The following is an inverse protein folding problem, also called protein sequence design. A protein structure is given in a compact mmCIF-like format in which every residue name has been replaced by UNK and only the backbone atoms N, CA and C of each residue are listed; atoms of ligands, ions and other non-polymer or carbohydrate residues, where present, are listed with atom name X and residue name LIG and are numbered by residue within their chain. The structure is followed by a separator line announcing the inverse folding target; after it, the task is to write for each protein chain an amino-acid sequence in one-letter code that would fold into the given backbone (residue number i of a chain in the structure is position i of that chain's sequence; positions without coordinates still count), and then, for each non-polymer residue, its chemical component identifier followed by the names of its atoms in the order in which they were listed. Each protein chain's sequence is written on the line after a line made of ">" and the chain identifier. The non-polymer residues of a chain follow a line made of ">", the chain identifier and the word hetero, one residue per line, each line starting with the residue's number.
data_IF_198583688411
#
_entry.id   IF_198583688411
#
_cell.length_a   1.000
_cell.length_b   1.000
_cell.length_c   1.000
_cell.angle_alpha   90.00
_cell.angle_beta   90.00
_cell.angle_gamma   90.00
#
_symmetry.space_group_name_H-M   'P 1'
#
loop_
_entity.id
_entity.type
_entity.pdbx_description
1 polymer ?
#
# COMPACT_ATOMS: atom_id res chain seq x y z
N UNK A 1 26.74 14.00 10.60
CA UNK A 1 26.16 13.02 9.66
C UNK A 1 26.34 13.18 8.35
N UNK A 2 27.12 13.07 7.26
CA UNK A 2 27.08 13.12 5.52
C UNK A 2 25.61 12.67 5.44
N UNK A 3 24.73 13.56 5.12
CA UNK A 3 23.43 12.81 4.21
C UNK A 3 23.91 12.64 2.90
N UNK A 4 24.93 11.27 2.59
CA UNK A 4 24.67 11.32 1.22
C UNK A 4 23.35 11.69 0.82
N UNK A 5 23.38 11.74 -0.51
CA UNK A 5 22.18 11.56 -1.65
C UNK A 5 21.23 10.44 -1.52
N UNK A 6 20.04 10.74 -1.71
CA UNK A 6 19.29 9.30 -1.31
C UNK A 6 19.67 8.39 -2.63
N UNK A 7 19.89 8.64 -3.80
CA UNK A 7 20.61 7.81 -4.63
C UNK A 7 22.07 7.34 -4.53
N UNK A 8 22.99 8.09 -4.22
CA UNK A 8 24.00 7.48 -2.80
C UNK A 8 23.65 6.20 -1.95
N UNK A 9 22.25 6.42 -1.50
CA UNK A 9 21.80 5.23 -0.21
C UNK A 9 21.12 4.14 -0.45
N UNK A 10 20.89 4.49 -2.19
CA UNK A 10 20.02 3.50 -2.67
C UNK A 10 21.41 2.23 -3.91
N UNK A 11 21.94 2.76 -4.22
CA UNK A 11 23.32 2.21 -4.80
C UNK A 11 23.74 0.46 -3.78
N UNK A 12 23.28 -0.33 -5.07
CA UNK A 12 23.83 -1.72 -4.22
C UNK A 12 22.83 -2.08 -3.53
N UNK A 13 21.52 -1.21 -3.08
CA UNK A 13 20.33 -2.00 -2.22
C UNK A 13 19.30 -2.76 -2.83
N UNK A 14 19.25 -3.98 -2.41
CA UNK A 14 17.85 -4.46 -2.79
C UNK A 14 16.80 -4.20 -1.80
N UNK A 15 15.82 -4.20 -2.64
CA UNK A 15 14.46 -3.22 -1.88
C UNK A 15 13.50 -4.42 -2.43
N UNK A 16 12.46 -4.60 -1.18
CA UNK A 16 11.13 -5.35 -1.49
C UNK A 16 9.96 -4.01 -1.39
N UNK A 17 9.26 -4.34 -2.63
CA UNK A 17 8.12 -3.80 -2.82
C UNK A 17 6.97 -4.14 -2.79
N UNK A 18 6.03 -3.80 -1.85
CA UNK A 18 4.43 -4.41 -1.93
C UNK A 18 3.29 -3.98 -2.93
N UNK A 19 2.40 -4.09 -3.39
CA UNK A 19 1.81 -3.29 -3.91
C UNK A 19 2.03 -2.84 -5.21
N UNK A 20 3.34 -3.33 -5.82
CA UNK A 20 3.94 -3.10 -7.11
C UNK A 20 3.02 -2.91 -8.03
N UNK A 21 1.94 -3.33 -8.22
CA UNK A 21 0.77 -2.91 -9.18
C UNK A 21 0.35 -2.05 -9.21
N UNK A 22 0.48 -1.61 -7.85
CA UNK A 22 -0.43 -0.07 -7.56
C UNK A 22 0.17 1.32 -8.03
N UNK A 23 -0.44 2.15 -8.22
CA UNK A 23 -0.05 3.72 -8.87
C UNK A 23 1.18 3.96 -8.51
N UNK A 24 1.12 4.37 -6.87
CA UNK A 24 2.17 5.01 -6.57
C UNK A 24 3.45 4.10 -6.50
N UNK A 25 3.62 2.54 -6.45
CA UNK A 25 4.72 1.43 -6.34
C UNK A 25 5.04 1.82 -7.81
N UNK A 26 4.11 1.56 -8.71
CA UNK A 26 5.11 2.00 -9.97
C UNK A 26 5.65 2.87 -10.32
N UNK A 27 5.23 4.21 -9.77
CA UNK A 27 6.20 5.35 -10.12
C UNK A 27 7.20 5.38 -9.08
N UNK A 28 7.42 4.99 -7.74
CA UNK A 28 8.91 4.65 -7.14
C UNK A 28 9.41 3.68 -7.58
N UNK A 29 8.94 2.25 -8.55
CA UNK A 29 9.71 1.56 -8.96
C UNK A 29 10.22 2.54 -10.13
N UNK A 30 10.18 2.64 -10.90
CA UNK A 30 9.88 3.63 -12.52
C UNK A 30 10.95 4.68 -11.98
N UNK A 31 11.34 5.66 -10.76
CA UNK A 31 11.90 6.61 -10.84
C UNK A 31 13.18 5.77 -10.12
N UNK A 32 13.16 4.81 -9.23
CA UNK A 32 14.32 4.30 -8.91
C UNK A 32 15.04 3.75 -10.05
N UNK A 33 14.06 2.97 -11.11
CA UNK A 33 15.45 2.15 -11.73
C UNK A 33 15.95 3.55 -12.98
N UNK A 34 14.92 4.16 -13.32
CA UNK A 34 15.82 5.51 -13.84
C UNK A 34 16.78 5.95 -13.19
N UNK A 35 16.94 6.23 -12.48
CA UNK A 35 17.58 7.67 -11.48
C UNK A 35 18.80 6.57 -11.14
N UNK A 36 18.23 5.60 -9.95
CA UNK A 36 19.81 4.94 -9.87
C UNK A 36 19.94 3.25 -10.54
N UNK A 37 20.70 3.32 -11.84
CA UNK A 37 21.10 2.10 -12.61
C UNK A 37 21.76 0.82 -11.25
N UNK A 38 22.41 1.33 -10.52
CA UNK A 38 22.95 0.81 -9.65
C UNK A 38 22.78 0.12 -8.23
N UNK A 39 21.31 0.18 -8.58
CA UNK A 39 20.50 -0.38 -7.39
C UNK A 39 20.55 -1.78 -7.64
N UNK A 40 19.87 -2.69 -6.56
CA UNK A 40 20.64 -4.17 -5.89
C UNK A 40 19.44 -4.72 -7.01
N UNK A 41 18.72 -5.95 -5.99
CA UNK A 41 17.59 -6.23 -6.92
C UNK A 41 16.38 -5.70 -6.10
N UNK A 42 15.15 -5.08 -6.77
CA UNK A 42 13.97 -4.39 -6.51
C UNK A 42 12.97 -6.21 -6.66
N UNK A 43 12.42 -6.93 -5.23
CA UNK A 43 11.43 -7.66 -5.55
C UNK A 43 10.15 -7.05 -5.29
N UNK A 44 9.20 -7.41 -6.32
CA UNK A 44 8.46 -6.89 -6.31
C UNK A 44 6.85 -7.97 -6.01
N UNK A 45 6.26 -7.64 -4.98
CA UNK A 45 5.02 -8.65 -4.42
C UNK A 45 4.13 -8.54 -5.13
N UNK A 46 3.88 -9.30 -5.90
CA UNK A 46 2.71 -9.24 -6.93
C UNK A 46 1.75 -10.78 -6.38
N UNK A 47 0.12 -10.32 -6.24
CA UNK A 47 -0.52 -11.33 -5.81
C UNK A 47 -0.98 -11.91 -7.21
N UNK A 48 -0.76 -13.39 -7.57
CA UNK A 48 -0.68 -14.31 -8.45
C UNK A 48 -0.43 -15.49 -7.99
N UNK A 49 -0.89 -16.50 -8.96
CA UNK A 49 -0.92 -18.08 -8.43
C UNK A 49 0.79 -18.46 -8.84
N UNK A 50 1.84 -18.45 -9.40
CA UNK A 50 2.96 -18.02 -9.62
C UNK A 50 4.01 -17.44 -9.98
N UNK A 51 4.92 -17.81 -10.30
CA UNK A 51 6.43 -16.92 -10.54
C UNK A 51 5.82 -16.20 -12.40
N UNK A 52 5.35 -17.09 -12.87
CA UNK A 52 4.45 -16.69 -14.20
C UNK A 52 4.17 -15.85 -14.92
N UNK A 53 2.65 -16.00 -13.85
CA UNK A 53 1.87 -15.00 -13.26
C UNK A 53 2.30 -14.03 -13.07
N UNK A 54 2.60 -13.54 -12.21
CA UNK A 54 3.42 -12.67 -11.44
C UNK A 54 4.14 -11.85 -12.67
N UNK A 55 5.14 -12.10 -13.46
CA UNK A 55 5.86 -11.87 -14.29
C UNK A 55 5.01 -11.20 -15.39
N UNK A 56 3.86 -12.00 -15.98
CA UNK A 56 2.98 -11.61 -16.84
C UNK A 56 2.17 -9.93 -16.46
N UNK A 57 1.57 -10.57 -15.33
CA UNK A 57 1.35 -9.29 -14.19
C UNK A 57 1.71 -7.86 -14.47
N UNK A 58 3.27 -8.29 -13.99
CA UNK A 58 4.40 -7.38 -14.06
C UNK A 58 4.24 -6.68 -14.88
N UNK A 59 4.45 -7.37 -16.34
CA UNK A 59 4.60 -6.88 -17.82
C UNK A 59 3.55 -6.14 -18.15
N UNK A 60 2.06 -6.03 -17.83
CA UNK A 60 0.64 -6.18 -18.33
C UNK A 60 0.92 -4.82 -17.56
N UNK A 61 0.58 -4.63 -16.07
CA UNK A 61 0.13 -3.93 -15.11
C UNK A 61 1.63 -2.69 -14.95
N UNK A 62 2.48 -2.77 -15.27
CA UNK A 62 3.60 -1.90 -15.12
C UNK A 62 4.90 -1.47 -16.12
N UNK A 63 5.38 -2.59 -16.67
CA UNK A 63 6.52 -2.14 -17.28
C UNK A 63 6.13 -1.98 -18.88
N UNK A 64 5.13 -2.64 -19.56
CA UNK A 64 4.00 -2.43 -21.02
C UNK A 64 3.45 -0.52 -20.62
N UNK A 65 3.19 -0.25 -19.75
CA UNK A 65 2.70 1.30 -19.28
C UNK A 65 3.48 2.52 -20.29
N UNK A 66 2.76 3.27 -20.38
CA UNK A 66 2.49 4.56 -20.54
C UNK A 66 4.05 5.22 -19.59
N UNK A 67 3.88 4.92 -18.38
CA UNK A 67 4.84 5.21 -17.08
C UNK A 67 6.27 5.14 -17.59
N UNK A 68 6.36 3.79 -18.28
CA UNK A 68 8.18 3.82 -18.51
C UNK A 68 8.93 3.97 -19.82
N UNK A 69 7.88 4.60 -20.59
CA UNK A 69 8.15 5.61 -21.88
C UNK A 69 8.97 6.09 -21.53
N UNK A 70 9.82 7.04 -20.68
CA UNK A 70 11.36 7.57 -20.58
C UNK A 70 12.37 6.55 -20.49
N UNK A 71 12.37 4.89 -19.86
CA UNK A 71 12.97 4.40 -19.86
C UNK A 71 12.81 3.45 -21.07
N UNK A 72 11.85 3.43 -21.63
CA UNK A 72 12.21 3.23 -23.09
C UNK A 72 12.75 3.46 -23.92
N UNK A 73 12.49 4.68 -24.06
CA UNK A 73 13.36 5.82 -24.58
C UNK A 73 15.11 5.97 -24.16
N UNK A 74 15.32 5.91 -23.62
CA UNK A 74 16.50 5.71 -22.55
C UNK A 74 17.38 4.56 -22.79
N UNK A 75 16.52 3.12 -22.69
CA UNK A 75 17.60 2.14 -23.26
C UNK A 75 16.97 1.26 -24.56
N UNK A 76 15.79 1.79 -25.38
CA UNK A 76 15.71 1.02 -26.29
C UNK A 76 15.49 -0.58 -26.18
N UNK A 77 16.07 -0.79 -26.87
CA UNK A 77 15.60 -2.72 -27.20
C UNK A 77 16.35 -3.67 -25.53
N UNK A 78 17.69 -2.80 -25.07
CA UNK A 78 18.44 -3.33 -23.52
C UNK A 78 17.37 -3.42 -22.92
N UNK A 79 16.14 -2.33 -22.61
CA UNK A 79 15.19 -1.95 -21.37
C UNK A 79 14.50 -3.71 -21.05
N UNK A 80 14.43 -4.48 -21.68
CA UNK A 80 13.90 -5.53 -21.18
C UNK A 80 15.07 -6.96 -20.61
N UNK A 81 16.51 -6.72 -20.95
CA UNK A 81 17.70 -7.06 -20.39
C UNK A 81 17.61 -6.57 -18.75
N UNK A 82 17.38 -5.23 -19.05
CA UNK A 82 17.99 -4.14 -17.88
C UNK A 82 17.40 -4.50 -16.84
N UNK A 83 15.69 -4.92 -16.99
CA UNK A 83 14.72 -5.11 -16.14
C UNK A 83 14.67 -6.43 -15.49
N UNK A 84 14.92 -7.91 -16.72
CA UNK A 84 15.09 -8.70 -15.92
C UNK A 84 16.22 -9.26 -14.92
N UNK A 85 17.53 -8.01 -15.18
CA UNK A 85 18.24 -7.93 -14.47
C UNK A 85 18.09 -7.52 -12.72
N UNK A 86 17.33 -6.11 -12.51
CA UNK A 86 16.38 -5.84 -11.93
C UNK A 86 16.24 -6.38 -10.88
N UNK A 87 14.58 -6.34 -11.61
CA UNK A 87 13.38 -7.13 -11.24
C UNK A 87 12.72 -8.50 -10.70
N UNK A 88 12.78 -8.90 -9.64
CA UNK A 88 12.36 -10.48 -9.65
C UNK A 88 10.70 -9.57 -9.16
N UNK A 89 9.92 -10.46 -9.85
CA UNK A 89 8.74 -10.45 -9.24
C UNK A 89 8.61 -12.19 -8.60
N UNK A 90 8.21 -11.16 -7.31
CA UNK A 90 7.87 -12.04 -6.24
C UNK A 90 6.07 -12.41 -6.04
N UNK A 91 5.57 -13.79 -6.75
CA UNK A 91 4.57 -14.19 -6.69
C UNK A 91 4.03 -14.61 -4.90
N UNK A 92 3.08 -13.96 -4.61
CA UNK A 92 2.58 -13.44 -2.99
C UNK A 92 1.67 -13.26 -3.03
N UNK A 93 1.03 -13.41 -1.26
CA UNK A 93 -0.13 -12.21 -0.68
C UNK A 93 0.63 -11.64 0.60
N UNK A 94 0.04 -10.12 0.79
CA UNK A 94 0.47 -9.58 1.76
C UNK A 94 -0.45 -9.71 2.68
N UNK A 95 -1.56 -10.43 2.86
CA UNK A 95 -2.65 -10.62 3.50
C UNK A 95 -2.01 -12.21 4.57
N UNK A 96 -0.99 -12.98 3.81
CA UNK A 96 -0.81 -14.37 4.30
C UNK A 96 0.60 -13.93 5.10
N UNK A 97 1.33 -15.11 6.06
CA UNK A 97 2.28 -15.47 6.83
C UNK A 97 3.65 -15.60 5.73
N UNK A 98 4.61 -14.79 5.52
CA UNK A 98 5.76 -15.38 4.75
C UNK A 98 5.17 -14.75 3.93
N UNK A 99 4.29 -13.90 3.37
CA UNK A 99 3.85 -13.31 2.02
C UNK A 99 3.31 -14.09 1.05
N UNK A 100 3.15 -14.64 1.73
CA UNK A 100 2.27 -16.38 0.68
C UNK A 100 3.32 -16.65 -0.22
N UNK A 101 4.84 -16.57 -0.13
CA UNK A 101 5.79 -16.86 -0.96
C UNK A 101 5.72 -18.47 -0.99
N UNK A 102 5.86 -19.28 -1.81
CA UNK A 102 5.87 -21.02 -1.60
C UNK A 102 7.35 -21.28 -2.02
N UNK A 103 8.04 -20.43 -2.51
CA UNK A 103 9.80 -20.93 -3.14
C UNK A 103 10.70 -20.31 -1.81
N UNK A 104 11.05 -21.51 -1.08
CA UNK A 104 11.64 -21.47 -0.01
C UNK A 104 12.77 -21.15 -0.15
N UNK A 105 13.50 -21.25 -1.36
CA UNK A 105 14.99 -20.55 -1.82
C UNK A 105 14.88 -19.15 -2.48
N UNK A 106 13.21 -18.74 -2.98
CA UNK A 106 13.38 -17.25 -3.27
C UNK A 106 13.45 -16.43 -1.28
N UNK A 107 12.79 -16.93 -0.49
CA UNK A 107 12.31 -16.74 0.47
C UNK A 107 13.89 -16.32 1.34
N UNK A 108 14.58 -17.42 1.43
CA UNK A 108 16.16 -16.78 2.14
C UNK A 108 16.95 -15.59 1.58
N UNK A 109 16.61 -16.28 0.16
CA UNK A 109 17.53 -15.16 -0.78
C UNK A 109 16.54 -13.77 -0.36
N UNK A 110 15.32 -13.48 -0.46
CA UNK A 110 15.01 -12.16 -0.01
C UNK A 110 15.14 -11.92 1.88
N UNK A 111 15.29 -12.45 2.41
CA UNK A 111 15.89 -12.42 4.26
C UNK A 111 17.16 -11.79 3.85
N UNK A 112 18.34 -12.77 3.07
CA UNK A 112 19.18 -12.30 3.13
C UNK A 112 20.33 -11.14 2.19
N UNK A 113 19.36 -10.79 0.73
CA UNK A 113 20.09 -9.97 0.48
C UNK A 113 18.87 -8.10 0.71
N UNK A 114 17.67 -8.35 1.06
CA UNK A 114 16.78 -6.84 1.41
C UNK A 114 17.46 -6.04 2.37
N UNK A 115 17.86 -4.91 1.64
CA UNK A 115 18.07 -4.12 2.89
C UNK A 115 16.72 -2.90 2.80
N UNK A 116 15.88 -2.73 1.95
CA UNK A 116 14.97 -1.85 2.63
C UNK A 116 13.59 -2.65 2.20
N UNK A 117 12.53 -2.42 2.67
CA UNK A 117 11.30 -2.59 2.59
C UNK A 117 10.34 -1.36 2.63
N UNK A 118 9.53 -1.27 1.45
CA UNK A 118 8.68 -0.37 0.86
C UNK A 118 7.39 -0.92 1.21
N UNK A 119 6.59 -1.09 1.94
CA UNK A 119 4.84 -1.60 1.98
C UNK A 119 3.60 -0.39 1.44
N UNK A 120 3.03 -0.37 0.39
CA UNK A 120 3.04 0.35 0.12
C UNK A 120 1.30 -0.63 -0.74
N UNK A 121 1.05 -1.61 -0.07
CA UNK A 121 -0.27 -2.84 -0.70
C UNK A 121 -1.46 -2.19 0.64
N UNK A 122 -2.19 -1.95 -0.01
CA UNK A 122 -3.76 -1.87 0.63
C UNK A 122 -4.35 -1.99 -0.06
N UNK A 123 -5.94 -2.37 0.56
CA UNK A 123 -6.96 -1.58 -0.43
C UNK A 123 -7.30 -0.20 -0.05
N UNK A 124 -7.49 0.31 -0.80
CA UNK A 124 -8.28 2.06 -0.70
C UNK A 124 -9.33 1.93 -0.73
N UNK A 125 -10.42 1.06 -1.21
CA UNK A 125 -11.54 0.89 -1.84
C UNK A 125 -12.28 1.22 0.64
N UNK A 126 -12.87 2.60 0.34
CA UNK A 126 -13.81 2.78 1.78
C UNK A 126 -14.91 1.90 2.42
N UNK A 127 -14.93 1.11 1.26
CA UNK A 127 -16.46 0.15 1.88
C UNK A 127 -15.91 -1.31 1.16
N UNK A 128 -14.84 -1.63 1.38
CA UNK A 128 -14.57 -3.01 0.79
C UNK A 128 -14.96 -4.07 2.61
N UNK A 129 -15.02 -5.20 2.04
CA UNK A 129 -15.43 -6.39 2.82
C UNK A 129 -14.65 -6.26 4.13
N UNK A 130 -15.14 -5.98 5.28
CA UNK A 130 -14.02 -5.72 7.20
C UNK A 130 -13.21 -7.11 6.75
N UNK A 131 -13.12 -8.32 6.72
CA UNK A 131 -12.40 -9.37 6.43
C UNK A 131 -10.60 -9.10 5.22
N UNK A 132 -11.55 -8.54 4.32
CA UNK A 132 -10.47 -8.10 3.30
C UNK A 132 -9.66 -6.93 3.70
N UNK A 133 -10.28 -5.97 4.11
CA UNK A 133 -9.46 -4.51 4.70
C UNK A 133 -8.74 -5.18 5.79
N UNK A 134 -9.36 -5.83 6.60
CA UNK A 134 -8.67 -6.21 7.84
C UNK A 134 -7.17 -7.19 7.50
N UNK A 135 -7.40 -8.29 6.73
CA UNK A 135 -5.97 -8.71 6.15
C UNK A 135 -5.56 -8.10 5.33
N UNK A 136 -5.67 -7.27 4.74
CA UNK A 136 -4.95 -6.08 3.98
C UNK A 136 -4.05 -4.92 4.49
N UNK A 137 -4.77 -4.27 5.23
CA UNK A 137 -4.09 -3.24 5.71
C UNK A 137 -3.68 -3.16 7.46
N UNK A 138 -4.20 -4.52 7.90
CA UNK A 138 -3.66 -4.38 9.47
C UNK A 138 -3.23 -5.60 9.46
N UNK A 139 -3.05 -7.06 9.09
CA UNK A 139 -2.82 -8.29 9.43
C UNK A 139 -1.22 -7.66 8.51
N UNK A 140 -2.06 -7.53 6.94
CA UNK A 140 -0.35 -7.34 5.90
C UNK A 140 0.68 -6.73 6.57
N UNK A 141 0.62 -5.21 7.44
CA UNK A 141 1.87 -4.64 7.66
C UNK A 141 2.43 -5.36 9.07
N UNK A 142 1.90 -6.08 10.02
CA UNK A 142 2.18 -7.26 10.48
C UNK A 142 2.94 -8.09 10.23
N UNK A 143 2.60 -8.60 8.69
CA UNK A 143 3.71 -9.84 8.38
C UNK A 143 4.96 -9.57 7.85
N UNK A 144 4.75 -7.82 7.38
CA UNK A 144 5.63 -7.61 6.72
C UNK A 144 6.33 -6.89 7.85
N UNK A 145 6.45 -6.95 8.85
CA UNK A 145 7.33 -6.48 10.32
C UNK A 145 7.99 -7.96 10.71
N UNK A 146 7.02 -9.00 10.33
CA UNK A 146 7.66 -9.91 10.76
C UNK A 146 8.54 -10.69 9.35
N UNK A 147 8.55 -10.44 7.91
CA UNK A 147 9.21 -10.96 7.21
C UNK A 147 10.65 -10.12 7.39
N UNK A 148 10.49 -8.79 7.35
CA UNK A 148 11.79 -7.65 7.72
C UNK A 148 12.53 -7.58 8.69
N UNK A 149 11.92 -8.62 10.00
CA UNK A 149 12.59 -8.86 11.43
C UNK A 149 13.82 -10.18 10.92
N UNK A 150 13.54 -10.62 9.86
CA UNK A 150 14.20 -12.21 9.33
C UNK A 150 15.16 -11.41 8.23
N UNK A 151 15.22 -9.92 7.96
CA UNK A 151 16.35 -9.54 6.90
C UNK A 151 17.66 -9.22 7.58
N UNK A 152 18.62 -9.75 7.42
CA UNK A 152 19.61 -9.81 7.79
C UNK A 152 20.52 -8.66 7.62
N UNK A 153 20.06 -7.91 6.35
CA UNK A 153 21.18 -6.60 6.02
C UNK A 153 19.76 -5.81 6.05
N UNK A 154 18.85 -5.80 6.97
CA UNK A 154 17.66 -4.32 6.44
C UNK A 154 17.95 -3.50 7.34
N UNK A 155 18.15 -2.00 6.43
CA UNK A 155 18.26 -0.87 6.91
C UNK A 155 17.33 0.16 6.91
N UNK A 156 16.05 -0.14 6.45
CA UNK A 156 14.89 0.64 6.59
C UNK A 156 13.59 -0.33 6.36
N UNK A 157 12.61 0.01 7.22
CA UNK A 157 11.27 -0.37 6.88
C UNK A 157 10.26 1.11 6.18
N UNK A 158 9.67 1.00 5.11
CA UNK A 158 8.42 2.07 4.37
C UNK A 158 7.59 1.33 4.62
N UNK A 159 6.37 1.58 5.89
CA UNK A 159 5.28 1.79 5.87
C UNK A 159 4.05 3.08 4.98
N UNK A 160 3.50 2.70 4.28
CA UNK A 160 2.60 3.70 3.66
C UNK A 160 1.67 3.57 4.40
N UNK A 161 0.87 4.71 5.32
CA UNK A 161 -0.08 5.05 5.71
C UNK A 161 -1.51 6.34 5.16
N UNK A 162 -1.81 6.67 5.62
CA UNK A 162 -2.85 8.02 4.82
C UNK A 162 -3.19 9.10 6.29
N UNK A 163 -2.89 10.47 5.57
CA UNK A 163 -3.05 11.72 6.56
C UNK A 163 -4.69 11.64 7.29
N UNK A 164 -5.43 10.49 6.64
CA UNK A 164 -6.69 10.45 7.00
C UNK A 164 -6.85 9.52 8.61
N UNK A 165 -6.05 8.99 8.70
CA UNK A 165 -6.34 7.81 10.14
C UNK A 165 -6.71 8.95 10.94
N UNK A 166 -6.25 10.24 11.26
CA UNK A 166 -7.03 11.09 12.30
C UNK A 166 -8.50 11.45 12.06
N UNK A 167 -9.40 10.91 10.94
CA UNK A 167 -10.32 11.07 10.49
C UNK A 167 -10.94 12.65 10.30
N UNK A 168 -11.79 12.96 10.72
CA UNK A 168 -12.26 14.16 10.78
C UNK A 168 -12.15 15.52 11.68
N UNK A 169 -11.04 15.10 12.85
CA UNK A 169 -10.45 15.68 13.61
C UNK A 169 -9.64 17.21 12.59
N UNK A 170 -10.16 18.26 12.72
CA UNK A 170 -9.57 19.99 12.94
C UNK A 170 -8.55 20.12 13.68
N UNK A 171 -7.75 21.11 13.35
CA UNK A 171 -6.63 21.56 13.64
C UNK A 171 -5.31 21.00 13.47
N UNK A 172 -4.34 20.89 14.04
CA UNK A 172 -2.76 20.40 14.35
C UNK A 172 -2.85 19.12 14.56
N UNK A 173 -2.62 18.22 13.72
CA UNK A 173 -2.37 16.74 14.03
C UNK A 173 -0.94 16.49 14.14
N UNK A 174 -0.34 16.20 15.35
CA UNK A 174 1.13 15.74 15.30
C UNK A 174 1.50 14.16 14.43
N UNK A 175 2.35 14.81 13.74
CA UNK A 175 2.97 13.24 13.64
C UNK A 175 3.07 11.94 14.76
N UNK A 176 2.67 11.91 15.66
CA UNK A 176 2.38 10.92 16.43
C UNK A 176 2.21 9.62 16.12
N UNK A 177 3.08 8.83 16.39
CA UNK A 177 2.71 7.11 16.23
C UNK A 177 1.29 6.73 17.17
N UNK A 178 0.76 6.30 16.59
CA UNK A 178 -0.95 5.52 17.20
C UNK A 178 0.03 4.28 18.47
N UNK A 179 -0.99 4.47 19.30
CA UNK A 179 -0.47 3.11 20.44
C UNK A 179 -1.92 2.05 20.07
N UNK A 180 -1.20 1.06 20.31
CA UNK A 180 -2.08 -0.20 20.65
C UNK A 180 -3.17 0.32 21.24
N UNK A 181 -4.24 -0.30 20.62
CA UNK A 181 -5.55 -0.38 21.26
C UNK A 181 -6.56 1.32 21.39
N UNK A 182 -5.50 2.42 20.80
CA UNK A 182 -5.78 3.70 20.83
C UNK A 182 -7.30 4.13 20.16
N UNK A 183 -8.18 4.44 20.26
CA UNK A 183 -9.61 4.77 19.59
C UNK A 183 -9.36 6.34 19.05
N UNK A 184 -9.72 6.13 18.12
CA UNK A 184 -9.59 7.89 17.80
C UNK A 184 -10.71 8.83 18.41
N UNK A 185 -11.96 8.59 18.64
CA UNK A 185 -12.71 9.17 19.78
C UNK A 185 -12.59 8.36 21.36
N UNK A 186 -11.60 8.16 21.91
CA UNK A 186 -11.13 7.31 22.99
C UNK A 186 -12.16 6.08 23.48
N UNK A 187 -12.81 5.84 22.68
CA UNK A 187 -13.88 4.58 22.99
C UNK A 187 -12.74 3.77 23.10
N UNK A 188 -12.71 2.80 24.52
CA UNK A 188 -12.43 1.80 24.77
C UNK A 188 -12.22 0.46 24.33
N UNK A 189 -10.96 -0.21 24.88
CA UNK A 189 -11.34 -2.10 24.09
C UNK A 189 -11.40 -2.35 22.52
N UNK A 190 -10.70 -1.41 21.82
CA UNK A 190 -10.30 -1.44 20.36
C UNK A 190 -8.85 -2.14 20.52
N UNK A 191 -9.66 -3.81 19.85
CA UNK A 191 -8.41 -5.01 19.92
C UNK A 191 -8.19 -6.21 18.60
N UNK A 192 -7.07 -5.59 18.12
CA UNK A 192 -6.95 -6.03 16.51
C UNK A 192 -7.25 -7.82 16.44
N UNK A 193 -7.04 -8.89 17.50
CA UNK A 193 -7.17 -10.01 17.75
C UNK A 193 -8.78 -10.44 17.81
N UNK A 194 -9.55 -8.99 18.64
CA UNK A 194 -11.07 -9.27 18.76
C UNK A 194 -11.40 -8.85 17.50
N UNK A 195 -11.03 -7.80 16.90
CA UNK A 195 -11.51 -7.28 15.29
C UNK A 195 -11.60 -8.53 13.94
N UNK A 196 -10.53 -9.13 14.15
CA UNK A 196 -10.33 -10.31 13.47
C UNK A 196 -11.05 -11.74 13.37
N UNK A 197 -11.10 -12.20 15.38
CA UNK A 197 -12.06 -12.93 15.78
C UNK A 197 -13.78 -12.52 15.54
N UNK A 198 -14.03 -11.76 15.38
CA UNK A 198 -15.20 -10.71 15.11
C UNK A 198 -15.44 -11.06 13.84
N UNK A 199 -14.92 -10.88 12.65
CA UNK A 199 -15.07 -10.49 11.23
C UNK A 199 -14.96 -12.53 11.03
N UNK A 200 -14.68 -12.98 11.78
CA UNK A 200 -14.49 -14.53 11.28
C UNK A 200 -15.54 -15.29 11.71
N UNK A 201 -15.98 -14.79 13.02
CA UNK A 201 -17.42 -15.43 13.48
C UNK A 201 -18.57 -14.94 12.43
N UNK A 202 -18.48 -13.41 12.38
CA UNK A 202 -19.54 -13.18 11.54
C UNK A 202 -19.58 -14.00 9.61
N UNK A 203 -18.64 -13.92 9.26
CA UNK A 203 -18.55 -14.91 7.80
C UNK A 203 -18.92 -16.05 8.17
N UNK A 204 -18.29 -17.09 9.20
CA UNK A 204 -18.61 -18.45 9.63
C UNK A 204 -20.62 -18.29 9.68
N UNK A 205 -21.01 -17.45 10.55
CA UNK A 205 -22.38 -17.27 10.31
C UNK A 205 -23.28 -17.36 8.99
N UNK A 206 -22.60 -16.42 8.61
CA UNK A 206 -23.19 -16.24 7.18
C UNK A 206 -23.06 -17.26 6.07
N UNK A 207 -21.50 -18.15 5.96
CA UNK A 207 -21.73 -19.54 5.53
C UNK A 207 -22.63 -20.60 6.03
N UNK A 208 -22.83 -20.59 7.09
CA UNK A 208 -24.11 -21.74 7.74
C UNK A 208 -25.19 -21.18 7.64
N UNK A 209 -25.83 -20.44 7.50
CA UNK A 209 -26.54 -19.80 6.48
C UNK A 209 -26.95 -20.07 5.03
N UNK A 210 -25.86 -19.86 4.52
CA UNK A 210 -25.64 -20.21 3.20
C UNK A 210 -26.17 -18.83 2.24
N UNK A 211 -25.51 -18.06 3.40
CA UNK A 211 -25.73 -17.01 2.50
C UNK A 211 -25.20 -16.66 0.70
N UNK A 212 -25.44 -15.67 0.36
CA UNK A 212 -24.86 -16.01 -0.93
C UNK A 212 -23.54 -15.05 -1.73
N UNK A 213 -22.37 -14.82 -1.99
CA UNK A 213 -21.42 -13.77 -2.26
C UNK A 213 -21.87 -12.71 -2.00
N UNK A 214 -23.05 -11.82 -2.64
CA UNK A 214 -23.64 -10.91 -2.59
C UNK A 214 -24.29 -10.36 -1.14
N UNK A 215 -24.61 -11.23 -0.63
CA UNK A 215 -25.37 -11.04 1.08
C UNK A 215 -23.62 -10.83 1.91
N UNK A 216 -22.93 -11.86 1.64
CA UNK A 216 -22.06 -12.06 2.41
C UNK A 216 -21.37 -10.60 2.28
N UNK A 217 -20.63 -10.19 1.01
CA UNK A 217 -20.55 -8.62 0.79
C UNK A 217 -20.99 -7.48 0.99
N UNK A 218 -22.44 -7.38 1.33
CA UNK A 218 -22.89 -6.41 2.03
C UNK A 218 -22.55 -6.31 3.58
N UNK A 219 -22.74 -7.74 4.27
CA UNK A 219 -22.74 -7.91 5.81
C UNK A 219 -21.46 -7.65 6.11
N UNK A 220 -20.52 -7.65 5.03
CA UNK A 220 -18.98 -7.29 5.82
C UNK A 220 -18.65 -6.12 5.84
N UNK A 221 -19.21 -5.73 4.29
CA UNK A 221 -19.13 -4.29 4.22
C UNK A 221 -19.38 -3.08 5.27
N UNK A 222 -21.16 -3.74 5.81
CA UNK A 222 -22.12 -2.85 6.89
C UNK A 222 -20.99 -3.05 8.25
N UNK A 223 -20.60 -4.38 8.05
CA UNK A 223 -19.73 -5.16 9.56
C UNK A 223 -18.52 -3.55 9.93
N UNK A 224 -17.80 -3.57 8.85
CA UNK A 224 -16.89 -2.76 8.55
C UNK A 224 -17.02 -1.06 8.99
N UNK A 225 -18.16 -0.86 8.46
CA UNK A 225 -17.93 0.65 9.00
C UNK A 225 -18.70 0.77 9.87
N UNK A 226 -19.64 -0.04 10.36
CA UNK A 226 -19.96 0.31 11.98
C UNK A 226 -18.89 0.02 12.91
N UNK A 227 -17.68 -0.81 12.65
CA UNK A 227 -16.46 -0.88 13.64
C UNK A 227 -15.97 0.04 13.71
N UNK A 228 -15.61 0.88 12.19
CA UNK A 228 -15.23 2.11 12.13
C UNK A 228 -15.43 3.42 12.79
N UNK A 229 -16.99 3.25 12.32
CA UNK A 229 -17.83 4.64 13.22
C UNK A 229 -17.69 4.15 14.68
N UNK A 230 -17.99 3.09 15.25
CA UNK A 230 -17.70 2.53 17.11
C UNK A 230 -16.44 3.17 17.60
N UNK A 231 -15.00 3.35 16.91
CA UNK A 231 -13.87 3.57 17.44
C UNK A 231 -13.53 5.03 16.46
N UNK A 232 -14.22 5.89 16.29
CA UNK A 232 -14.53 7.24 15.76
C UNK A 232 -13.87 7.49 14.26
N UNK A 233 -14.06 6.13 13.24
CA UNK A 233 -12.98 6.61 12.34
C UNK A 233 -14.73 6.40 11.17
N UNK A 234 -14.37 7.46 10.41
CA UNK A 234 -15.41 7.60 9.32
C UNK A 234 -15.73 6.03 8.63
N UNK A 235 -14.49 5.50 8.01
CA UNK A 235 -14.69 4.55 7.22
C UNK A 235 -14.13 2.94 7.16
N UNK A 236 -14.09 1.90 6.82
CA UNK A 236 -13.26 0.68 6.88
C UNK A 236 -11.59 0.92 6.56
N UNK A 237 -11.79 1.68 5.67
CA UNK A 237 -10.40 1.96 4.67
C UNK A 237 -9.56 2.84 5.76
N UNK A 238 -10.09 3.92 6.46
CA UNK A 238 -9.00 4.47 7.17
C UNK A 238 -8.84 3.66 9.04
N UNK A 239 -9.63 3.15 9.16
CA UNK A 239 -9.43 2.43 10.39
C UNK A 239 -8.81 1.58 10.54
N UNK A 240 -8.68 0.54 9.01
CA UNK A 240 -7.86 -0.67 8.72
C UNK A 240 -6.85 -0.05 9.14
N UNK A 241 -6.13 0.88 8.36
CA UNK A 241 -4.87 1.49 8.35
C UNK A 241 -4.64 2.09 9.52
N UNK A 242 -5.15 2.90 10.55
CA UNK A 242 -4.99 3.18 11.43
C UNK A 242 -4.43 1.88 12.63
N UNK A 243 -5.27 0.63 12.63
CA UNK A 243 -4.92 -0.42 13.06
C UNK A 243 -3.71 -1.11 12.46
N UNK A 244 -2.99 -1.08 11.25
CA UNK A 244 -1.77 -1.11 10.70
C UNK A 244 -0.66 -0.44 10.93
N UNK A 245 -1.11 0.57 11.42
CA UNK A 245 -0.39 1.57 12.00
C UNK A 245 0.46 1.70 13.36
N UNK A 246 -0.60 0.76 14.35
CA UNK A 246 -0.33 0.39 15.68
C UNK A 246 -0.04 -0.49 15.53
N UNK A 247 0.35 -1.77 14.81
CA UNK A 247 0.60 -2.92 14.82
C UNK A 247 2.48 -2.94 14.06
N UNK A 248 2.44 -2.02 13.00
CA UNK A 248 4.02 -1.57 12.69
C UNK A 248 4.85 -1.14 13.76
N UNK A 249 4.23 0.02 14.45
CA UNK A 249 4.16 0.98 15.20
C UNK A 249 4.75 -0.07 16.78
N UNK A 250 3.94 -0.76 17.02
CA UNK A 250 4.47 -1.63 18.23
C UNK A 250 5.32 -3.17 18.06
N UNK A 251 5.23 -3.66 17.30
CA UNK A 251 5.45 -4.73 16.60
C UNK A 251 7.48 -4.36 16.27
N UNK A 252 7.79 -3.69 15.54
CA UNK A 252 9.19 -2.67 14.94
C UNK A 252 10.27 -3.64 15.94
N UNK A 253 9.90 -3.43 16.92
CA UNK A 253 10.93 -3.46 18.03
C UNK A 253 12.22 -2.35 17.67
N UNK A 254 13.59 -2.39 17.32
CA UNK A 254 14.60 -1.73 17.02
C UNK A 254 14.59 -1.09 15.66
N UNK A 255 14.17 -2.21 14.90
CA UNK A 255 13.97 -1.76 13.45
C UNK A 255 13.45 -0.30 13.12
N UNK A 256 14.76 -0.08 12.21
CA UNK A 256 14.27 1.41 11.78
C UNK A 256 13.07 1.61 10.84
N UNK A 257 11.78 2.36 11.33
CA UNK A 257 11.11 2.32 10.59
C UNK A 257 10.67 3.99 10.24
N UNK A 258 9.93 4.36 9.13
CA UNK A 258 9.27 5.39 8.85
C UNK A 258 7.77 5.21 8.26
N UNK A 259 7.06 6.03 8.98
CA UNK A 259 5.38 6.09 8.33
C UNK A 259 5.11 7.41 7.67
N UNK A 260 5.25 6.91 6.51
CA UNK A 260 4.44 8.04 5.44
C UNK A 260 2.99 7.84 5.56
N UNK A 261 2.41 9.41 5.59
CA UNK A 261 0.60 9.51 5.78
C UNK A 261 0.64 10.42 4.43
N UNK A 262 0.33 10.35 3.00
CA UNK A 262 -0.16 11.22 2.35
C UNK A 262 -1.44 11.41 2.76
N UNK A 263 -2.18 12.49 1.85
CA UNK A 263 -3.38 13.07 1.27
C UNK A 263 -3.80 12.02 0.24
N UNK A 264 -4.70 12.83 -0.66
CA UNK A 264 -5.06 12.68 -2.30
C UNK A 264 -4.34 13.16 -2.58
N UNK A 265 -3.92 11.01 -3.40
CA UNK A 265 -2.37 11.34 -4.71
C UNK A 265 -3.11 11.24 -6.11
N UNK A 266 -2.48 12.50 -6.61
CA UNK A 266 -3.01 12.68 -8.06
C UNK A 266 -1.91 12.59 -9.07
N UNK A 267 -1.83 13.25 -10.34
CA UNK A 267 -1.04 12.54 -11.31
C UNK A 267 0.42 13.38 -11.07
N UNK A 268 1.38 12.69 -11.63
CA UNK A 268 2.35 13.39 -11.50
C UNK A 268 2.78 14.48 -12.40
N UNK A 269 3.34 16.11 -11.03
CA UNK A 269 3.79 16.87 -11.74
C UNK A 269 4.44 17.60 -12.82
N UNK A 270 5.40 16.21 -12.88
CA UNK A 270 6.62 16.45 -13.64
C UNK A 270 7.72 15.21 -13.87
N UNK A 271 7.58 14.44 -13.26
CA UNK A 271 8.41 13.21 -13.05
C UNK A 271 7.77 12.43 -13.34
N UNK A 272 7.80 10.98 -14.14
CA UNK A 272 8.86 11.08 -15.69
C UNK A 272 8.44 11.71 -16.00
N UNK A 273 7.09 11.94 -16.24
CA UNK A 273 6.49 13.21 -17.56
C UNK A 273 5.72 13.86 -16.65
N UNK A 274 4.98 15.06 -16.77
CA UNK A 274 3.79 15.75 -16.67
C UNK A 274 2.55 15.06 -16.88
N UNK A 275 1.84 14.72 -15.78
CA UNK A 275 0.04 14.76 -16.06
C UNK A 275 0.18 13.03 -16.19
N UNK A 276 0.73 11.51 -15.96
CA UNK A 276 0.61 10.59 -15.57
C UNK A 276 -0.61 10.52 -14.80
N UNK A 277 -1.44 9.57 -15.17
CA UNK A 277 -2.24 9.30 -14.32
C UNK A 277 -2.53 7.71 -14.25
N UNK A 278 -3.06 6.74 -13.40
CA UNK A 278 -3.53 5.16 -13.68
C UNK A 278 -4.78 5.37 -13.25
N UNK A 279 -5.67 5.41 -14.48
CA UNK A 279 -7.08 4.88 -13.95
C UNK A 279 -7.97 6.50 -13.70
N UNK A 280 -8.91 6.58 -13.68
CA UNK A 280 -10.13 7.92 -12.76
C UNK A 280 -9.71 7.30 -11.01
N UNK A 281 -9.37 8.03 -10.96
CA UNK A 281 -9.19 8.30 -9.13
C UNK A 281 -10.22 9.48 -8.38
N UNK A 282 -10.97 9.01 -7.47
CA UNK A 282 -11.34 9.86 -6.65
C UNK A 282 -11.59 11.43 -7.32
N UNK A 283 -10.43 12.53 -6.82
CA UNK A 283 -10.75 13.74 -7.54
C UNK A 283 -10.59 13.34 -9.20
N UNK A 284 -9.76 13.18 -9.58
CA UNK A 284 -10.11 12.83 -11.23
C UNK A 284 -10.85 12.73 -12.08
N UNK A 285 -11.75 11.92 -11.21
CA UNK A 285 -13.58 11.88 -11.58
C UNK A 285 -14.13 12.73 -11.62
N UNK A 286 -13.67 14.39 -10.53
CA UNK A 286 -14.64 15.22 -10.79
C UNK A 286 -14.27 15.91 -11.49
N UNK A 287 -12.66 16.04 -12.01
CA UNK A 287 -12.16 17.14 -12.79
C UNK A 287 -12.39 16.65 -14.51
N UNK A 288 -12.65 15.16 -15.02
CA UNK A 288 -12.89 14.61 -15.97
C UNK A 288 -14.57 15.12 -16.28
N UNK A 289 -15.41 14.92 -14.99
CA UNK A 289 -16.45 15.28 -15.29
C UNK A 289 -16.69 16.19 -16.04
N UNK A 290 -16.12 17.84 -15.38
CA UNK A 290 -16.11 18.81 -14.81
C UNK A 290 -15.68 19.21 -16.74
N UNK A 291 -14.64 18.91 -16.77
CA UNK A 291 -13.97 19.13 -18.23
C UNK A 291 -14.87 18.30 -19.55
N UNK A 292 -15.51 17.51 -19.45
CA UNK A 292 -16.68 16.76 -19.97
C UNK A 292 -17.45 16.77 -19.93
N UNK A 293 -18.05 18.53 -19.45
CA UNK A 293 -19.33 19.79 -19.81
C UNK A 293 -21.02 18.22 -18.41
N UNK A 294 -20.04 17.15 -18.44
CA UNK A 294 -20.95 16.21 -17.55
C UNK A 294 -21.04 16.74 -15.87
N UNK A 295 -20.34 17.34 -15.50
CA UNK A 295 -20.44 17.77 -14.20
C UNK A 295 -20.39 19.54 -13.99
N UNK A 296 -21.75 20.09 -13.66
CA UNK A 296 -21.76 21.23 -13.74
C UNK A 296 -21.37 22.27 -12.59
N UNK A 297 -21.93 21.38 -11.34
CA UNK A 297 -21.03 22.06 -9.95
C UNK A 297 -20.58 20.58 -9.20
N UNK A 298 -20.14 21.22 -8.14
CA UNK A 298 -19.53 19.91 -7.10
C UNK A 298 -20.04 20.53 -5.95
N UNK A 299 -20.98 19.74 -4.98
CA UNK A 299 -21.75 20.39 -4.16
C UNK A 299 -20.36 20.25 -2.65
N UNK A 300 -19.69 21.12 -2.22
CA UNK A 300 -19.32 21.20 -1.29
C UNK A 300 -19.29 22.39 0.08
N UNK A 301 -18.51 22.51 1.23
CA UNK A 301 -18.19 23.35 1.87
C UNK A 301 -17.10 23.95 0.86
N UNK A 302 -17.39 25.75 0.28
CA UNK A 302 -16.47 26.20 0.12
C UNK A 302 -15.48 26.31 1.11
N UNK A 303 -15.25 26.71 2.21
CA UNK A 303 -14.03 26.43 3.05
C UNK A 303 -13.29 25.31 3.52
N UNK A 304 -13.40 24.64 3.10
CA UNK A 304 -12.94 23.29 3.09
C UNK A 304 -11.78 23.12 2.13
N UNK A 305 -10.46 23.02 2.72
CA UNK A 305 -9.40 22.59 2.40
C UNK A 305 -9.34 21.25 1.56
N UNK A 306 -8.91 21.46 0.41
CA UNK A 306 -8.42 19.86 -0.62
C UNK A 306 -7.26 19.95 -0.42
N UNK A 307 -6.65 18.93 0.35
CA UNK A 307 -5.05 18.73 -0.07
C UNK A 307 -4.55 17.80 -0.63
N UNK A 308 -4.26 17.88 -2.06
CA UNK A 308 -3.31 16.86 -3.07
C UNK A 308 -2.34 16.87 -3.17
N UNK A 309 -1.83 16.00 -2.92
CA UNK A 309 0.16 15.33 -3.63
C UNK A 309 0.11 15.35 -4.87
N UNK A 310 0.58 16.34 -5.84
CA UNK A 310 0.76 15.57 -7.02
C UNK A 310 2.21 15.05 -6.84
N UNK A 311 2.64 13.69 -8.07
CA UNK A 311 3.62 13.33 -7.71
C UNK A 311 4.77 13.20 -8.65
#
# INVERSE_FOLDING_TARGET
>A
MDLGSILTFLECKSILVTGATGFIAKILVEKILRTQPKVGKLYLLVRAADTNSANQRLQDEMINKELFRVMKEKWGGGLNTFISEKVVPVAGDISCEDLGVKETGLMEEMWREVDVVVNLAATTNFDERYDIALGLNTMGPKYIVNFAKKCAKLKLLVHVSTAYVWGEKGGLMPETPFRMGEALNGTLGLDVDVEMKLVQERLQQLEDTKATEREIKIALKELGIERARKYGWPNTYVFTKAMGEMLVGSLKGDMPLVILRPTIITSTYKEPFPGWVEGLRTIDSLAVGYGKGRLTCFLGDPDSIIDAVEQ
#
